data_IF_225149629499
#
_entry.id   IF_225149629499
#
_cell.length_a   1.000
_cell.length_b   1.000
_cell.length_c   1.000
_cell.angle_alpha   90.00
_cell.angle_beta   90.00
_cell.angle_gamma   90.00
#
_symmetry.space_group_name_H-M   'P 1'
#
loop_
_entity.id
_entity.type
_entity.pdbx_description
1 polymer ?
#
# COMPACT_ATOMS: atom_id res chain seq x y z
N UNK A 1 -1.35 -2.63 -7.52
CA UNK A 1 -2.35 -3.74 -6.30
C UNK A 1 -2.71 -2.49 -5.24
N UNK A 2 -3.69 -2.61 -4.51
CA UNK A 2 -4.14 -2.35 -3.21
C UNK A 2 -4.49 -3.11 -2.45
N UNK A 3 -3.68 -2.69 -1.23
CA UNK A 3 -4.25 -3.92 0.31
C UNK A 3 -4.66 -3.10 0.51
N UNK A 4 -6.20 -3.60 1.53
CA UNK A 4 -6.53 -2.71 2.68
C UNK A 4 -6.54 -3.22 4.02
N UNK A 5 -6.09 -2.61 4.82
CA UNK A 5 -5.83 -3.13 6.36
C UNK A 5 -6.94 -2.43 7.33
N UNK A 6 -7.17 -2.74 8.80
CA UNK A 6 -7.51 -2.20 9.32
C UNK A 6 -6.61 -1.70 10.73
N UNK A 7 -5.37 -2.24 10.91
CA UNK A 7 -4.43 -2.25 11.85
C UNK A 7 -3.50 -2.90 11.56
N UNK A 8 -2.36 -2.60 10.44
CA UNK A 8 -1.28 -3.48 10.19
C UNK A 8 -0.09 -2.11 9.84
N UNK A 9 1.25 -1.72 10.39
CA UNK A 9 2.28 -1.28 10.17
C UNK A 9 3.15 -2.14 9.01
N UNK A 10 3.26 -3.45 9.11
CA UNK A 10 4.11 -3.90 7.93
C UNK A 10 3.25 -3.83 7.19
N UNK A 11 4.21 -4.59 6.11
CA UNK A 11 3.59 -4.48 4.91
C UNK A 11 2.89 -6.00 3.95
N UNK A 12 2.18 -5.89 3.65
CA UNK A 12 1.59 -7.50 3.53
C UNK A 12 2.28 -7.98 2.48
N UNK A 13 3.18 -9.67 3.14
CA UNK A 13 3.91 -10.53 2.53
C UNK A 13 2.68 -10.80 0.42
N UNK A 14 1.75 -10.63 0.79
CA UNK A 14 1.31 -10.34 -0.77
C UNK A 14 1.96 -9.86 -1.94
N UNK A 15 2.36 -8.57 -0.99
CA UNK A 15 3.42 -7.90 -2.50
C UNK A 15 4.42 -8.07 -2.86
N UNK A 16 5.43 -9.31 -2.06
CA UNK A 16 6.49 -10.11 -2.44
C UNK A 16 5.60 -11.04 -4.01
N UNK A 17 4.43 -12.15 -3.44
CA UNK A 17 4.01 -12.92 -4.36
C UNK A 17 3.65 -11.79 -5.89
N UNK A 18 2.84 -11.09 -5.86
CA UNK A 18 2.69 -10.13 -6.61
C UNK A 18 3.72 -9.63 -7.48
N UNK A 19 4.82 -9.02 -6.57
CA UNK A 19 5.61 -8.36 -7.69
C UNK A 19 6.76 -9.18 -8.59
N UNK A 20 6.33 -10.83 -8.47
CA UNK A 20 7.40 -11.88 -9.29
C UNK A 20 6.05 -11.95 -10.81
N UNK A 21 5.10 -11.42 -10.36
CA UNK A 21 3.69 -11.53 -11.44
C UNK A 21 3.60 -10.39 -12.50
N UNK A 22 3.74 -9.29 -11.59
CA UNK A 22 3.92 -7.73 -12.53
C UNK A 22 4.73 -7.40 -11.51
N UNK A 23 6.16 -7.15 -12.17
CA UNK A 23 7.19 -6.32 -11.51
C UNK A 23 7.22 -4.18 -11.45
N UNK A 24 6.42 -4.57 -12.46
CA UNK A 24 6.18 -2.63 -12.47
C UNK A 24 4.59 -2.55 -12.25
N UNK A 25 4.16 -3.19 -11.16
CA UNK A 25 2.82 -2.41 -10.82
C UNK A 25 3.02 -2.00 -9.25
N UNK A 26 2.40 -0.84 -8.93
CA UNK A 26 2.78 -0.11 -8.04
C UNK A 26 1.38 -0.72 -6.88
N UNK A 27 2.20 -0.81 -5.75
CA UNK A 27 2.34 -1.36 -4.72
C UNK A 27 1.88 -0.85 -3.58
N UNK A 28 0.30 -0.37 -2.73
CA UNK A 28 0.28 0.26 -1.94
C UNK A 28 -0.87 -0.12 -0.93
N UNK A 29 -0.16 -0.48 -0.01
CA UNK A 29 -1.22 -0.79 1.48
C UNK A 29 -1.96 0.38 2.21
N UNK A 30 -3.11 0.63 2.16
CA UNK A 30 -4.31 1.30 2.52
C UNK A 30 -4.86 0.72 4.05
N UNK A 31 -4.34 1.65 5.23
CA UNK A 31 -4.81 1.10 6.68
C UNK A 31 -5.17 2.31 7.15
N UNK A 32 -6.13 1.89 7.99
CA UNK A 32 -7.48 2.92 9.10
C UNK A 32 -6.17 3.02 9.86
N UNK A 33 -5.59 2.56 11.02
CA UNK A 33 -4.82 2.72 12.42
C UNK A 33 -3.63 2.36 11.62
N UNK A 34 -2.75 3.65 11.58
CA UNK A 34 -1.43 3.83 11.04
C UNK A 34 -0.71 4.71 12.09
N UNK A 35 0.11 4.16 12.99
CA UNK A 35 1.43 5.97 13.75
C UNK A 35 1.66 6.86 12.61
N UNK A 36 2.21 5.93 11.37
CA UNK A 36 3.03 6.98 10.13
C UNK A 36 2.75 5.82 8.70
N UNK A 37 2.99 6.61 7.72
CA UNK A 37 3.10 6.35 6.07
C UNK A 37 4.63 5.77 6.42
N UNK A 38 4.83 5.06 5.38
CA UNK A 38 6.20 4.80 5.08
C UNK A 38 6.15 4.20 3.43
N UNK A 39 7.26 4.48 2.96
CA UNK A 39 7.75 4.02 1.42
C UNK A 39 9.07 3.23 1.58
N UNK A 40 8.58 1.48 1.39
CA UNK A 40 10.09 1.04 1.48
C UNK A 40 11.18 1.01 -0.12
N UNK A 41 12.17 0.05 -0.03
CA UNK A 41 13.08 0.28 -1.02
C UNK A 41 12.90 -0.41 -2.48
N UNK A 42 11.82 -0.99 -2.18
CA UNK A 42 11.42 -1.58 -3.28
C UNK A 42 10.23 -0.79 -4.02
N UNK A 43 9.53 0.54 -3.36
CA UNK A 43 8.99 1.46 -4.35
C UNK A 43 7.41 0.87 -3.19
N UNK A 44 7.37 -0.04 -2.54
CA UNK A 44 5.48 -0.36 -1.94
C UNK A 44 5.43 0.74 -0.83
N UNK A 45 4.03 1.14 -0.80
CA UNK A 45 3.69 2.10 0.20
C UNK A 45 2.63 1.57 0.99
N UNK A 46 2.88 2.07 2.26
CA UNK A 46 1.94 2.16 3.49
C UNK A 46 1.31 3.33 3.84
N UNK A 47 0.14 3.49 3.44
CA UNK A 47 -0.66 4.94 3.58
C UNK A 47 -1.92 4.90 4.34
N UNK A 48 -2.26 6.24 4.71
CA UNK A 48 -3.30 6.25 5.84
C UNK A 48 -4.50 5.93 4.69
N UNK A 49 -5.69 5.33 4.94
CA UNK A 49 -6.70 5.28 3.95
C UNK A 49 -7.42 6.01 3.32
N UNK A 50 -7.74 7.38 4.55
CA UNK A 50 -8.62 8.76 4.01
C UNK A 50 -7.68 9.72 3.35
N UNK A 51 -6.51 9.57 4.06
CA UNK A 51 -5.52 10.54 2.71
C UNK A 51 -5.33 9.79 2.03
N UNK A 52 -4.85 8.49 1.40
CA UNK A 52 -4.76 8.12 -0.20
C UNK A 52 -6.24 8.46 -0.81
N UNK A 53 -7.18 8.11 -0.38
CA UNK A 53 -8.49 7.95 -0.85
C UNK A 53 -8.77 9.25 -1.45
N UNK A 54 -8.40 10.84 -0.46
CA UNK A 54 -8.80 11.61 -0.71
C UNK A 54 -7.76 12.38 -1.93
N UNK A 55 -6.90 11.82 -2.70
CA UNK A 55 -5.82 12.16 -3.55
C UNK A 55 -6.22 11.34 -5.04
N UNK A 56 -7.18 10.19 -4.37
CA UNK A 56 -7.41 9.43 -5.73
C UNK A 56 -8.33 9.68 -6.63
N UNK A 57 -7.29 10.01 -8.21
CA UNK A 57 -8.31 9.85 -9.23
C UNK A 57 -8.62 9.32 -10.51
N UNK A 58 -9.69 9.26 -10.96
CA UNK A 58 -9.87 8.05 -11.74
C UNK A 58 -10.41 8.10 -13.51
N UNK A 59 -9.48 9.55 -13.29
CA UNK A 59 -9.62 9.64 -14.82
C UNK A 59 -8.67 8.61 -15.66
#
# INVERSE_FOLDING_TARGET
MVEVKWKDENMSPNFEVFNHISPQVKMIQVTKELKREKTFPNGAEIRIAHNWLSTLSLS
#
